data_IF_716001010124
#
_entry.id   IF_716001010124
#
_cell.length_a   1.000
_cell.length_b   1.000
_cell.length_c   1.000
_cell.angle_alpha   90.00
_cell.angle_beta   90.00
_cell.angle_gamma   90.00
#
_symmetry.space_group_name_H-M   'P 1'
#
loop_
_entity.id
_entity.type
_entity.pdbx_description
1 polymer ?
#
# COMPACT_ATOMS: atom_id res chain seq x y z
N UNK A 1 0.01 -22.10 -11.05
CA UNK A 1 -1.39 -21.77 -10.41
C UNK A 1 -1.19 -22.20 -9.08
N UNK A 2 -0.72 -23.86 -8.70
CA UNK A 2 -1.05 -24.11 -7.31
C UNK A 2 0.55 -23.49 -6.48
N UNK A 3 1.74 -23.36 -7.27
CA UNK A 3 2.56 -22.01 -6.45
C UNK A 3 2.14 -20.61 -5.43
N UNK A 4 1.39 -20.37 -7.01
CA UNK A 4 0.90 -18.58 -6.79
C UNK A 4 -0.01 -19.02 -5.21
N UNK A 5 -0.46 -19.89 -5.16
CA UNK A 5 -1.67 -19.88 -4.10
C UNK A 5 -1.14 -20.41 -2.93
N UNK A 6 0.20 -21.05 -2.89
CA UNK A 6 1.46 -20.93 -1.43
C UNK A 6 1.55 -19.76 -1.26
N UNK A 7 2.48 -18.94 -2.34
CA UNK A 7 2.59 -17.77 -2.45
C UNK A 7 1.48 -16.93 -1.48
N UNK A 8 0.32 -17.07 -1.85
CA UNK A 8 -0.59 -15.93 -1.25
C UNK A 8 -0.80 -16.32 0.20
N UNK A 9 -0.89 -17.67 0.25
CA UNK A 9 -1.21 -18.24 1.78
C UNK A 9 0.12 -17.96 2.84
N UNK A 10 1.14 -18.23 2.34
CA UNK A 10 2.35 -17.29 3.26
C UNK A 10 2.48 -16.07 3.57
N UNK A 11 2.08 -15.04 1.97
CA UNK A 11 1.79 -14.08 2.64
C UNK A 11 0.85 -13.34 3.63
N UNK A 12 -0.54 -13.91 3.13
CA UNK A 12 -1.45 -13.84 4.60
C UNK A 12 -1.50 -14.51 5.93
N UNK A 13 -0.61 -15.39 6.18
CA UNK A 13 0.17 -15.85 7.49
C UNK A 13 1.55 -14.97 7.94
N UNK A 14 1.94 -14.22 6.94
CA UNK A 14 2.73 -13.32 6.90
C UNK A 14 2.08 -11.68 7.70
N UNK A 15 0.95 -11.86 6.75
CA UNK A 15 0.15 -10.67 7.60
C UNK A 15 -1.10 -10.78 9.10
N UNK A 16 -1.23 -12.08 9.74
CA UNK A 16 -1.62 -12.17 10.74
C UNK A 16 -0.48 -12.21 11.69
N UNK A 17 0.89 -12.14 11.61
CA UNK A 17 1.56 -11.95 12.74
C UNK A 17 1.99 -10.14 12.62
N UNK A 18 1.74 -10.10 13.99
CA UNK A 18 1.75 -8.62 14.69
C UNK A 18 3.11 -7.89 13.97
N UNK A 19 3.86 -8.48 13.56
CA UNK A 19 5.06 -7.65 12.71
C UNK A 19 4.48 -7.27 11.07
N UNK A 20 3.80 -8.59 10.42
CA UNK A 20 3.14 -7.88 9.11
C UNK A 20 2.01 -7.15 9.17
N UNK A 21 1.02 -7.07 10.29
CA UNK A 21 0.03 -6.59 10.15
C UNK A 21 0.44 -4.89 10.25
N UNK A 22 1.94 -4.47 11.18
CA UNK A 22 2.18 -3.75 11.25
C UNK A 22 2.81 -2.72 9.58
N UNK A 23 3.61 -3.62 9.46
CA UNK A 23 3.93 -3.43 8.20
C UNK A 23 3.16 -3.06 7.05
N UNK A 24 2.13 -3.43 7.00
CA UNK A 24 0.71 -3.20 5.93
C UNK A 24 0.38 -2.25 6.48
N UNK A 25 -0.61 -1.76 7.61
CA UNK A 25 -0.65 -0.61 8.00
C UNK A 25 0.40 0.28 7.46
N UNK A 26 2.00 0.33 7.79
CA UNK A 26 2.71 1.53 7.48
C UNK A 26 2.66 1.62 5.98
N UNK A 27 2.47 0.42 4.92
CA UNK A 27 2.51 0.51 3.75
C UNK A 27 1.07 1.25 3.34
N UNK A 28 0.02 0.91 3.96
CA UNK A 28 -1.38 1.27 3.34
C UNK A 28 -0.96 2.96 3.66
N UNK A 29 -0.54 3.06 5.08
CA UNK A 29 -0.63 4.69 5.03
C UNK A 29 0.34 5.62 3.90
N UNK A 30 1.44 4.81 4.17
CA UNK A 30 2.89 4.98 3.01
C UNK A 30 2.25 5.67 1.44
N UNK A 31 1.29 4.63 1.26
CA UNK A 31 0.57 4.90 0.30
C UNK A 31 -0.63 6.06 -0.14
N UNK A 32 -1.46 5.90 0.87
CA UNK A 32 -2.42 7.49 1.26
C UNK A 32 -1.89 8.57 1.12
N UNK A 33 -0.85 8.87 1.81
CA UNK A 33 -0.20 9.91 1.38
C UNK A 33 0.53 10.28 0.20
N UNK A 34 1.21 8.89 -0.61
CA UNK A 34 1.95 9.49 -1.63
C UNK A 34 0.46 9.58 -2.77
N UNK A 35 -0.43 9.01 -2.55
CA UNK A 35 -1.53 9.76 -3.41
C UNK A 35 -2.11 10.86 -3.22
N UNK A 36 -2.41 11.40 -2.25
CA UNK A 36 -2.25 12.58 -1.09
C UNK A 36 -1.59 13.77 -2.01
N UNK A 37 -0.15 13.36 -2.18
CA UNK A 37 0.94 13.95 -2.35
C UNK A 37 0.35 14.66 -3.84
N UNK A 38 0.32 12.88 -4.93
CA UNK A 38 -0.43 13.19 -6.27
C UNK A 38 -0.98 13.98 -6.69
N UNK A 39 -2.38 13.58 -5.83
CA UNK A 39 -3.78 14.74 -6.09
C UNK A 39 -3.18 16.15 -5.73
N UNK A 40 -2.74 16.65 -5.00
CA UNK A 40 -2.14 17.74 -4.61
C UNK A 40 -1.27 18.25 -5.55
N UNK A 41 -0.40 17.73 -5.77
CA UNK A 41 0.19 18.23 -6.81
C UNK A 41 -0.20 18.56 -8.26
N UNK A 42 -1.14 17.34 -8.73
CA UNK A 42 -2.49 17.75 -9.92
C UNK A 42 -2.93 18.65 -9.87
N UNK A 43 -3.61 19.05 -8.40
CA UNK A 43 -4.67 20.12 -8.43
C UNK A 43 -3.84 21.80 -8.33
N UNK A 44 -2.86 21.60 -8.28
CA UNK A 44 -1.77 22.92 -8.30
C UNK A 44 -2.04 23.10 -9.69
N UNK A 45 -1.10 21.97 -10.06
CA UNK A 45 -0.49 22.37 -11.78
C UNK A 45 -1.94 22.87 -12.39
N UNK A 46 -3.26 22.29 -12.28
CA UNK A 46 -4.40 22.54 -12.61
C UNK A 46 -4.94 23.81 -12.21
N UNK A 47 -4.61 24.36 -11.21
CA UNK A 47 -4.57 26.11 -10.78
C UNK A 47 -3.63 26.75 -11.55
N UNK A 48 -2.91 26.53 -11.50
CA UNK A 48 -1.96 27.59 -12.22
C UNK A 48 -1.84 27.86 -13.24
N UNK A 49 -2.47 26.52 -14.30
CA UNK A 49 -2.81 26.45 -16.17
C UNK A 49 -4.05 27.34 -16.19
#
# INVERSE_FOLDING_TARGET
>A
MRQLIGYLRTLFQYAKTPKGRHDILDYLLAAGIFFLIITLVFVILNLVR
#
